data_IF_081609855200
#
_entry.id   IF_081609855200
#
_cell.length_a   1.000
_cell.length_b   1.000
_cell.length_c   1.000
_cell.angle_alpha   90.00
_cell.angle_beta   90.00
_cell.angle_gamma   90.00
#
_symmetry.space_group_name_H-M   'P 1'
#
loop_
_entity.id
_entity.type
_entity.pdbx_description
1 polymer ?
#
# COMPACT_ATOMS: atom_id res chain seq x y z
N UNK A 1 -10.81 26.05 -10.23
CA UNK A 1 -9.36 24.95 -9.35
C UNK A 1 -10.06 23.77 -10.56
N UNK A 2 -9.34 23.38 -11.62
CA UNK A 2 -9.73 22.07 -11.93
C UNK A 2 -9.04 21.02 -11.53
N UNK A 3 -9.80 19.93 -10.62
CA UNK A 3 -8.93 18.97 -9.98
C UNK A 3 -8.93 17.92 -11.51
N UNK A 4 -7.43 18.04 -12.02
CA UNK A 4 -7.28 17.11 -13.05
C UNK A 4 -7.03 15.67 -12.70
N UNK A 5 -8.25 14.85 -12.62
CA UNK A 5 -7.98 13.34 -12.35
C UNK A 5 -7.27 13.01 -13.48
N UNK A 6 -5.94 12.30 -12.06
CA UNK A 6 -4.86 11.92 -12.68
C UNK A 6 -5.44 10.24 -13.00
N UNK A 7 -5.28 9.66 -14.28
CA UNK A 7 -5.55 8.42 -14.79
C UNK A 7 -4.72 7.04 -13.96
N UNK A 8 -5.53 5.95 -13.92
CA UNK A 8 -4.89 5.19 -12.78
C UNK A 8 -3.78 4.59 -13.39
N UNK A 9 -2.92 4.91 -14.50
CA UNK A 9 -1.64 4.74 -14.99
C UNK A 9 -0.20 5.49 -14.07
N UNK A 10 -1.12 6.69 -13.56
CA UNK A 10 0.04 7.93 -12.95
C UNK A 10 -0.06 7.22 -11.31
N UNK A 11 -0.67 6.79 -10.57
CA UNK A 11 -0.68 5.75 -9.23
C UNK A 11 0.37 5.15 -9.09
N UNK A 12 0.86 5.34 -8.16
CA UNK A 12 2.08 5.14 -7.58
C UNK A 12 1.91 3.37 -6.91
N UNK A 13 3.15 2.88 -6.65
CA UNK A 13 2.75 1.42 -6.30
C UNK A 13 3.26 1.84 -5.00
N UNK A 14 2.28 1.23 -4.08
CA UNK A 14 2.23 0.68 -2.88
C UNK A 14 3.25 0.24 -1.92
N UNK A 15 3.98 0.42 -1.35
CA UNK A 15 5.32 -0.16 -1.00
C UNK A 15 5.29 -1.31 0.28
N UNK A 16 4.05 -1.63 0.66
CA UNK A 16 3.57 -2.65 1.49
C UNK A 16 3.09 -3.90 0.34
N UNK A 17 2.51 -3.53 -0.82
CA UNK A 17 1.20 -4.50 -1.00
C UNK A 17 1.41 -4.79 -2.98
N UNK A 18 2.51 -3.66 -3.34
CA UNK A 18 3.22 -3.94 -4.43
C UNK A 18 1.79 -3.45 -5.65
N UNK A 19 0.42 -3.11 -5.44
CA UNK A 19 -0.25 -2.91 -6.08
C UNK A 19 -0.09 -1.31 -6.24
N UNK A 20 -0.87 -0.63 -7.78
CA UNK A 20 -0.33 0.52 -7.50
C UNK A 20 -2.30 1.63 -7.24
N UNK A 21 -1.97 2.29 -6.09
CA UNK A 21 -3.01 2.59 -5.76
C UNK A 21 -2.42 4.37 -4.89
N UNK A 22 -1.68 4.96 -4.67
CA UNK A 22 -1.24 6.25 -4.10
C UNK A 22 -1.18 7.19 -5.02
N UNK A 23 -1.52 8.50 -4.54
CA UNK A 23 -1.41 9.43 -5.92
C UNK A 23 0.24 10.15 -5.63
N UNK A 24 0.64 9.89 -4.37
CA UNK A 24 1.90 10.22 -4.35
C UNK A 24 2.53 9.67 -3.16
N UNK A 25 4.06 9.65 -2.76
CA UNK A 25 4.95 9.24 -1.93
C UNK A 25 4.74 10.12 -0.58
N UNK A 26 4.62 9.44 0.34
CA UNK A 26 4.82 10.03 2.05
C UNK A 26 3.18 11.51 1.64
N UNK A 27 2.23 10.58 1.07
CA UNK A 27 0.81 11.39 0.51
C UNK A 27 -0.55 11.44 2.21
N UNK A 28 0.51 10.33 3.00
CA UNK A 28 -0.68 9.97 3.66
C UNK A 28 -2.03 9.16 2.97
N UNK A 29 -2.12 8.85 1.93
CA UNK A 29 -2.99 7.85 1.67
C UNK A 29 -3.02 6.91 2.17
N UNK A 30 -4.06 6.30 2.72
CA UNK A 30 -4.29 4.58 2.72
C UNK A 30 -4.69 3.70 1.61
N UNK A 31 -3.61 2.17 1.24
CA UNK A 31 -4.20 1.88 0.16
C UNK A 31 -4.97 0.79 0.53
N UNK A 32 -6.34 0.86 -0.40
CA UNK A 32 -7.36 0.32 -0.46
C UNK A 32 -7.02 -1.59 -0.27
N UNK A 33 -6.00 -1.95 -0.94
CA UNK A 33 -5.70 -3.17 -1.04
C UNK A 33 -4.99 -3.79 0.44
N UNK A 34 -4.43 -3.47 1.10
CA UNK A 34 -3.14 -4.02 2.12
C UNK A 34 -3.58 -2.91 3.63
N UNK A 35 -4.38 -1.78 3.36
CA UNK A 35 -4.35 -0.54 4.44
C UNK A 35 -3.30 -0.24 5.01
N UNK A 36 -2.41 -0.13 4.20
CA UNK A 36 -0.87 0.43 4.57
C UNK A 36 -1.58 2.35 4.50
N UNK A 37 -0.88 2.71 5.26
CA UNK A 37 -1.05 4.56 5.14
C UNK A 37 0.76 4.77 5.00
N UNK A 38 0.11 5.77 3.81
CA UNK A 38 1.74 6.00 3.02
C UNK A 38 2.45 7.08 3.82
N UNK A 39 3.39 6.73 4.81
CA UNK A 39 3.74 7.72 5.74
C UNK A 39 5.85 8.25 4.71
N UNK A 40 5.39 7.84 3.80
CA UNK A 40 6.71 8.11 2.90
C UNK A 40 7.60 6.98 2.69
N UNK A 41 7.68 5.71 3.45
CA UNK A 41 8.75 4.48 3.21
C UNK A 41 8.80 4.09 2.08
N UNK A 42 9.70 3.49 2.23
CA UNK A 42 9.84 2.73 0.70
C UNK A 42 10.93 1.38 1.20
N UNK A 43 11.99 1.06 0.17
CA UNK A 43 12.41 0.18 0.42
C UNK A 43 14.07 0.31 1.12
N UNK A 44 14.28 1.55 0.74
CA UNK A 44 15.44 1.79 1.79
C UNK A 44 14.95 1.95 3.07
N UNK A 45 13.96 2.11 3.66
CA UNK A 45 13.86 2.26 4.82
C UNK A 45 12.97 1.63 5.38
N UNK A 46 13.34 -0.04 4.60
CA UNK A 46 11.98 -0.94 4.94
C UNK A 46 11.91 -1.49 6.64
N UNK A 47 13.46 -1.54 6.99
CA UNK A 47 13.36 -1.61 8.75
C UNK A 47 13.15 -0.35 9.75
N UNK A 48 12.63 0.57 9.17
CA UNK A 48 12.55 1.89 10.34
C UNK A 48 10.84 1.72 10.42
N UNK A 49 10.79 1.93 11.62
CA UNK A 49 9.70 1.91 12.35
C UNK A 49 8.45 3.24 11.52
N UNK A 50 7.34 2.50 11.02
CA UNK A 50 6.29 3.44 10.66
C UNK A 50 5.32 3.78 11.95
N UNK A 51 5.21 5.15 12.23
CA UNK A 51 4.30 5.47 12.98
C UNK A 51 2.99 5.32 12.86
N UNK A 52 2.33 5.78 12.01
CA UNK A 52 0.64 5.60 11.31
C UNK A 52 0.53 4.01 11.40
N UNK A 53 1.53 3.37 11.24
CA UNK A 53 1.30 1.61 10.88
C UNK A 53 1.75 0.60 12.01
N UNK A 54 2.53 1.62 12.91
CA UNK A 54 3.10 0.92 14.13
C UNK A 54 3.41 -0.50 14.03
N UNK A 55 4.31 -0.30 12.62
CA UNK A 55 5.24 -1.94 12.55
C UNK A 55 6.38 -0.69 11.35
N UNK A 56 7.28 -2.04 10.96
CA UNK A 56 8.40 -2.00 9.93
C UNK A 56 7.10 -2.21 8.34
N UNK A 57 7.91 -1.28 7.48
CA UNK A 57 7.13 -2.15 6.25
C UNK A 57 7.97 -3.42 5.71
N UNK A 58 8.69 -4.20 6.11
CA UNK A 58 9.25 -5.31 6.26
C UNK A 58 7.63 -6.21 7.05
N UNK A 59 7.56 -5.91 8.11
CA UNK A 59 6.48 -6.43 8.45
C UNK A 59 5.08 -6.40 8.03
N UNK A 60 4.68 -5.37 7.42
CA UNK A 60 3.74 -5.45 6.53
C UNK A 60 3.61 -5.64 5.36
N UNK A 61 4.79 -5.74 4.67
CA UNK A 61 5.10 -6.91 3.48
C UNK A 61 4.65 -8.24 3.89
N UNK A 62 5.46 -8.90 4.84
CA UNK A 62 5.27 -10.18 5.55
C UNK A 62 3.64 -10.44 5.65
N UNK A 63 3.30 -9.26 6.52
CA UNK A 63 1.53 -9.54 6.38
C UNK A 63 0.95 -9.76 5.79
N UNK A 64 1.04 -8.71 4.52
CA UNK A 64 0.24 -8.69 3.44
C UNK A 64 0.52 -10.20 2.42
N UNK A 65 1.50 -10.73 2.48
CA UNK A 65 1.99 -12.09 2.24
C UNK A 65 0.86 -13.24 2.74
N UNK A 66 0.64 -12.96 3.81
CA UNK A 66 0.13 -14.00 4.99
C UNK A 66 -1.30 -13.76 4.88
N UNK A 67 -1.68 -12.53 5.31
CA UNK A 67 -2.94 -12.03 5.26
C UNK A 67 -4.26 -11.90 4.43
N UNK A 68 -2.99 -10.84 3.27
CA UNK A 68 -3.57 -9.84 2.57
C UNK A 68 -3.75 -8.53 2.68
N UNK A 69 -3.52 -8.14 4.27
CA UNK A 69 -3.67 -7.10 4.75
C UNK A 69 -2.15 -6.64 5.77
N UNK A 70 -2.11 -5.53 5.70
CA UNK A 70 -0.85 -5.06 6.72
C UNK A 70 -0.36 -5.61 7.41
N UNK A 71 -1.96 -5.85 8.40
CA UNK A 71 -1.86 -6.22 9.68
C UNK A 71 -3.27 -6.99 9.95
N UNK A 72 -3.15 -8.13 11.07
CA UNK A 72 -4.53 -8.82 11.53
C UNK A 72 -5.42 -8.26 11.33
N UNK A 73 -5.27 -7.04 11.71
CA UNK A 73 -7.26 -6.09 12.76
C UNK A 73 -7.55 -4.98 11.12
N UNK A 74 -6.73 -5.29 9.86
CA UNK A 74 -6.94 -4.40 9.12
C UNK A 74 -7.65 -5.15 8.03
N UNK A 75 -7.81 -6.90 7.87
CA UNK A 75 -8.53 -7.58 6.73
C UNK A 75 -9.79 -6.80 7.05
N UNK A 76 -10.79 -6.69 7.65
CA UNK A 76 -12.00 -6.00 7.90
C UNK A 76 -12.15 -4.51 6.34
N UNK A 77 -10.85 -4.00 7.03
CA UNK A 77 -10.89 -2.77 5.78
C UNK A 77 -10.29 -2.75 4.90
N UNK A 78 -9.78 -4.07 4.08
CA UNK A 78 -9.06 -4.35 2.54
C UNK A 78 -10.60 -4.22 1.92
N UNK A 79 -10.10 -4.43 0.45
CA UNK A 79 -10.98 -4.94 -0.58
C UNK A 79 -10.81 -6.47 -0.81
N UNK A 80 -12.04 -6.64 -1.37
CA UNK A 80 -11.83 -8.16 -1.50
C UNK A 80 -11.48 -8.86 -3.02
N UNK A 81 -11.03 -9.86 -3.37
CA UNK A 81 -10.16 -10.34 -4.29
C UNK A 81 -10.77 -10.26 -5.67
N UNK A 82 -12.06 -9.63 -5.97
CA UNK A 82 -12.45 -9.89 -7.32
C UNK A 82 -12.50 -8.00 -7.23
N UNK A 83 -12.44 -7.10 -6.23
CA UNK A 83 -12.28 -5.83 -6.23
C UNK A 83 -10.74 -5.48 -6.65
N UNK A 84 -9.83 -6.38 -6.06
CA UNK A 84 -8.38 -5.80 -6.60
C UNK A 84 -7.96 -6.12 -7.82
N UNK A 85 -9.01 -6.76 -8.64
CA UNK A 85 -8.41 -7.53 -9.90
C UNK A 85 -8.42 -5.96 -10.82
N UNK A 86 -9.05 -4.44 -10.34
CA UNK A 86 -9.34 -3.72 -11.19
C UNK A 86 -8.07 -2.66 -10.67
N UNK A 87 -7.45 -2.82 -10.25
CA UNK A 87 -5.98 -2.48 -9.72
C UNK A 87 -4.47 -3.02 -10.51
N UNK A 88 -3.19 -2.18 -11.21
CA UNK A 88 -2.89 -2.67 -11.68
C UNK A 88 -1.73 -3.21 -10.51
N UNK A 89 -0.96 -4.28 -10.65
CA UNK A 89 0.24 -4.84 -9.58
C UNK A 89 1.13 -5.37 -10.33
N UNK A 90 2.33 -5.40 -9.79
CA UNK A 90 3.63 -5.58 -10.39
C UNK A 90 4.54 -5.99 -9.05
N UNK A 91 4.92 -7.54 -9.02
CA UNK A 91 5.56 -7.86 -7.32
C UNK A 91 6.79 -7.32 -8.23
N UNK A 92 7.32 -6.69 -6.90
CA UNK A 92 8.53 -5.90 -7.02
C UNK A 92 10.07 -7.36 -6.94
N UNK A 93 10.59 -7.72 -7.40
CA UNK A 93 11.77 -8.48 -7.61
C UNK A 93 12.47 -8.26 -5.94
N UNK A 94 12.90 -8.94 -5.11
CA UNK A 94 13.97 -8.58 -3.66
C UNK A 94 15.30 -8.68 -4.38
#
# INVERSE_FOLDING_TARGET
>A
MEKSDKSEEDKLQCPCCDYFTLEKRGGYDICPICFWEDDGMDLNTIDNHSGPNHMTLREGRLNFIKLGACDLSMIKNVLNASERKNFRFEKRVS
#
